data_IF_886693543475
#
_entry.id   IF_886693543475
#
_cell.length_a   1.000
_cell.length_b   1.000
_cell.length_c   1.000
_cell.angle_alpha   90.00
_cell.angle_beta   90.00
_cell.angle_gamma   90.00
#
_symmetry.space_group_name_H-M   'P 1'
#
loop_
_entity.id
_entity.type
_entity.pdbx_description
1 polymer ?
#
# COMPACT_ATOMS: atom_id res chain seq x y z
N UNK A 1 60.00 8.46 0.97
CA UNK A 1 60.03 8.05 -0.54
C UNK A 1 59.60 9.48 -0.98
N UNK A 2 60.29 10.44 -1.57
CA UNK A 2 59.87 12.08 -1.84
C UNK A 2 60.25 11.55 -3.38
N UNK A 3 59.49 12.34 -4.39
CA UNK A 3 60.33 12.37 -5.68
C UNK A 3 59.03 14.11 -6.38
N UNK A 4 59.26 15.23 -5.75
CA UNK A 4 59.37 16.31 -6.46
C UNK A 4 60.10 16.25 -8.20
N UNK A 5 59.58 16.75 -8.96
CA UNK A 5 60.11 16.98 -9.92
C UNK A 5 60.36 18.90 -10.40
N UNK A 6 60.92 19.81 -9.91
CA UNK A 6 60.53 20.95 -10.45
C UNK A 6 61.71 21.29 -11.31
N UNK A 7 61.06 21.79 -12.94
CA UNK A 7 61.16 22.97 -13.55
C UNK A 7 60.94 24.12 -13.33
N UNK A 8 62.09 25.11 -13.51
CA UNK A 8 61.42 26.64 -13.66
C UNK A 8 60.38 27.38 -14.71
N UNK A 9 59.75 28.29 -14.56
CA UNK A 9 60.04 29.53 -15.05
C UNK A 9 59.12 30.09 -15.66
N UNK A 10 58.63 31.26 -15.49
CA UNK A 10 58.15 32.73 -15.66
C UNK A 10 56.43 33.04 -14.97
N UNK A 11 56.91 33.87 -14.29
CA UNK A 11 55.97 34.95 -13.57
C UNK A 11 54.73 35.53 -14.33
N UNK A 12 53.52 35.06 -15.14
CA UNK A 12 52.63 35.91 -15.68
C UNK A 12 52.41 36.73 -14.46
N UNK A 13 51.97 38.21 -14.79
CA UNK A 13 51.38 39.31 -13.92
C UNK A 13 50.44 39.07 -14.63
N UNK A 14 49.49 38.78 -14.34
CA UNK A 14 47.29 39.06 -14.76
C UNK A 14 47.18 40.09 -14.12
N UNK A 15 46.79 41.50 -14.22
CA UNK A 15 46.53 42.56 -13.62
C UNK A 15 44.66 42.16 -14.24
N UNK A 16 44.04 42.21 -12.89
CA UNK A 16 42.79 42.26 -12.41
C UNK A 16 41.94 43.43 -12.74
N UNK A 17 41.52 43.34 -13.79
CA UNK A 17 40.42 44.49 -14.07
C UNK A 17 39.41 44.62 -13.14
N UNK A 18 39.01 45.31 -12.12
CA UNK A 18 37.64 45.49 -11.79
C UNK A 18 36.66 46.05 -12.15
N UNK A 19 35.42 45.12 -12.80
CA UNK A 19 34.42 45.71 -13.53
C UNK A 19 33.30 46.02 -12.54
N UNK A 20 33.03 47.39 -12.00
CA UNK A 20 31.99 47.20 -11.25
C UNK A 20 30.60 47.17 -11.83
N UNK A 21 30.12 45.48 -11.30
CA UNK A 21 28.80 45.59 -11.75
C UNK A 21 27.57 46.02 -10.87
N UNK A 22 26.73 47.73 -11.01
CA UNK A 22 25.86 47.90 -10.63
C UNK A 22 24.80 46.80 -10.30
N UNK A 23 24.80 46.99 -8.28
CA UNK A 23 23.85 46.05 -8.05
C UNK A 23 22.43 46.73 -7.84
N UNK A 24 21.57 46.51 -9.22
CA UNK A 24 20.29 46.58 -9.45
C UNK A 24 19.68 46.10 -8.08
N UNK A 25 18.73 46.38 -7.40
CA UNK A 25 17.81 45.57 -6.24
C UNK A 25 16.84 45.12 -6.90
N UNK A 26 16.94 44.02 -7.43
CA UNK A 26 16.25 42.80 -7.80
C UNK A 26 15.12 42.54 -6.84
N UNK A 27 14.21 43.35 -6.87
CA UNK A 27 13.00 42.81 -6.00
C UNK A 27 13.20 40.95 -5.93
N UNK A 28 12.66 40.36 -4.98
CA UNK A 28 12.56 38.99 -4.93
C UNK A 28 11.72 38.80 -5.97
N UNK A 29 11.73 37.87 -6.85
CA UNK A 29 10.84 37.42 -8.06
C UNK A 29 10.05 36.30 -6.61
N UNK A 30 9.12 37.02 -6.32
CA UNK A 30 7.70 36.19 -5.85
C UNK A 30 6.88 35.40 -6.79
N UNK A 31 7.47 34.00 -6.34
CA UNK A 31 6.91 33.04 -7.38
C UNK A 31 5.57 33.25 -7.30
N UNK A 32 4.55 33.24 -8.37
CA UNK A 32 3.38 33.32 -7.85
C UNK A 32 2.46 32.29 -6.94
N UNK A 33 2.11 31.91 -5.96
CA UNK A 33 2.17 30.94 -5.24
C UNK A 33 1.45 29.69 -5.99
N UNK A 34 2.35 28.60 -5.00
CA UNK A 34 1.68 27.15 -5.50
C UNK A 34 0.53 27.39 -5.44
N UNK A 35 -0.12 26.57 -6.39
CA UNK A 35 -1.25 26.49 -7.06
C UNK A 35 -1.80 25.26 -5.55
N UNK A 36 -2.91 25.35 -5.25
CA UNK A 36 -3.59 25.31 -3.64
C UNK A 36 -3.99 23.82 -4.26
N UNK A 37 -3.15 22.83 -3.30
CA UNK A 37 -2.92 21.76 -4.15
C UNK A 37 -2.65 20.21 -2.92
N UNK A 38 -3.39 19.38 -2.48
CA UNK A 38 -3.64 18.76 -1.68
C UNK A 38 -2.34 18.19 -1.33
N UNK A 39 -2.12 18.00 -0.16
CA UNK A 39 -0.72 17.35 0.64
C UNK A 39 -1.20 16.24 0.65
N UNK A 40 -0.13 15.16 0.98
CA UNK A 40 -0.21 13.93 0.91
C UNK A 40 0.78 13.19 1.78
N UNK A 41 0.72 12.10 3.20
CA UNK A 41 -1.17 12.21 3.11
C UNK A 41 -1.45 13.14 3.47
N UNK A 42 -3.05 13.24 3.17
CA UNK A 42 -4.03 13.84 3.81
C UNK A 42 -3.84 14.44 5.40
N UNK A 43 -4.09 15.72 5.79
CA UNK A 43 -4.20 16.12 7.06
C UNK A 43 -4.84 15.28 7.66
N UNK A 44 -4.10 14.87 8.65
CA UNK A 44 -5.13 14.03 9.82
C UNK A 44 -5.73 12.36 9.30
N UNK A 45 -5.07 12.29 8.11
CA UNK A 45 -5.16 10.56 7.48
C UNK A 45 -4.64 9.82 8.74
N UNK A 46 -5.64 8.80 8.74
CA UNK A 46 -5.22 7.54 9.63
C UNK A 46 -6.52 6.70 9.22
N UNK A 47 -5.90 5.27 9.73
CA UNK A 47 -6.80 4.28 9.93
C UNK A 47 -8.34 4.19 10.75
N UNK A 48 -8.87 3.56 10.59
CA UNK A 48 -10.12 3.62 11.64
C UNK A 48 -9.98 3.06 12.78
N UNK A 49 -10.66 3.77 13.81
CA UNK A 49 -10.24 3.32 15.03
C UNK A 49 -11.81 2.55 15.73
N UNK A 50 -11.15 1.80 17.02
CA UNK A 50 -11.74 0.91 17.56
C UNK A 50 -11.93 -0.40 16.62
N UNK A 51 -11.62 -0.91 15.46
CA UNK A 51 -11.99 -1.84 14.83
C UNK A 51 -11.90 -3.38 15.80
N UNK A 52 -13.15 -3.84 15.17
CA UNK A 52 -13.13 -5.00 16.05
C UNK A 52 -11.99 -6.44 14.97
N UNK A 53 -11.10 -6.40 15.56
CA UNK A 53 -10.10 -7.28 14.60
C UNK A 53 -10.73 -8.62 14.06
N UNK A 54 -11.21 -9.05 15.06
CA UNK A 54 -11.84 -10.55 15.16
C UNK A 54 -13.09 -10.49 14.07
N UNK A 55 -14.31 -9.92 14.77
CA UNK A 55 -15.07 -9.37 13.34
C UNK A 55 -14.82 -9.05 11.55
N UNK A 56 -13.72 -8.35 11.70
CA UNK A 56 -12.77 -8.48 10.24
C UNK A 56 -12.29 -9.44 9.49
N UNK A 57 -11.79 -10.27 10.24
CA UNK A 57 -10.92 -11.50 9.48
C UNK A 57 -12.18 -12.85 10.22
N UNK A 58 -13.42 -12.63 10.09
CA UNK A 58 -14.26 -13.80 10.84
C UNK A 58 -14.69 -14.38 9.11
N UNK A 59 -14.52 -14.21 8.37
CA UNK A 59 -14.93 -14.48 6.95
C UNK A 59 -14.23 -13.94 5.72
N UNK A 60 -14.03 -14.53 4.85
CA UNK A 60 -13.39 -13.89 3.20
C UNK A 60 -13.54 -12.64 2.97
N UNK A 61 -12.90 -12.12 2.36
CA UNK A 61 -12.91 -10.81 1.22
C UNK A 61 -12.89 -10.63 -0.07
N UNK A 62 -14.04 -10.45 -0.73
CA UNK A 62 -13.59 -10.15 -2.49
C UNK A 62 -13.47 -8.95 -2.57
N UNK A 63 -12.43 -8.89 -3.22
CA UNK A 63 -11.75 -7.52 -4.36
C UNK A 63 -12.74 -6.80 -5.24
N UNK A 64 -13.09 -5.93 -4.76
CA UNK A 64 -13.69 -5.00 -5.81
C UNK A 64 -13.27 -4.28 -6.74
N UNK A 65 -12.02 -3.85 -6.19
CA UNK A 65 -11.27 -3.19 -7.27
C UNK A 65 -10.25 -2.56 -6.47
N UNK A 66 -9.00 -2.37 -6.94
CA UNK A 66 -7.84 -2.34 -6.66
C UNK A 66 -6.80 -1.50 -7.10
N UNK A 67 -5.47 -1.26 -6.71
CA UNK A 67 -4.28 -0.08 -7.57
C UNK A 67 -3.97 -1.74 -7.87
N UNK A 68 -3.25 -1.88 -9.18
CA UNK A 68 -2.14 -3.02 -9.33
C UNK A 68 -0.93 -2.63 -8.57
N UNK A 69 -0.26 -3.62 -8.12
CA UNK A 69 1.17 -3.97 -7.16
C UNK A 69 2.17 -4.68 -7.93
N UNK A 70 3.51 -4.50 -8.08
CA UNK A 70 4.51 -5.12 -8.33
C UNK A 70 3.97 -6.93 -8.64
N UNK A 71 3.66 -7.66 -7.69
CA UNK A 71 3.24 -8.68 -7.69
C UNK A 71 1.66 -9.67 -8.22
N UNK A 72 1.61 -8.24 -8.76
CA UNK A 72 -0.23 -8.69 -9.04
C UNK A 72 -0.34 -7.41 -10.16
N UNK A 73 -0.71 -7.62 -11.17
CA UNK A 73 -0.58 -6.75 -12.67
C UNK A 73 -2.13 -6.30 -12.95
N UNK A 74 -2.32 -5.40 -13.64
CA UNK A 74 -3.58 -4.94 -14.20
C UNK A 74 -4.44 -6.52 -14.69
N UNK A 75 -3.74 -7.47 -15.82
CA UNK A 75 -3.94 -8.34 -16.48
C UNK A 75 -3.97 -10.09 -15.44
N UNK A 76 -3.53 -9.74 -14.14
CA UNK A 76 -4.41 -10.91 -13.17
C UNK A 76 -5.51 -10.70 -12.19
N UNK A 77 -5.90 -9.62 -12.15
CA UNK A 77 -6.94 -9.32 -11.51
C UNK A 77 -8.67 -9.55 -11.71
N UNK A 78 -8.17 -10.81 -11.36
CA UNK A 78 -9.61 -11.92 -11.77
C UNK A 78 -9.75 -12.52 -10.01
N UNK A 79 -10.85 -12.93 -10.01
CA UNK A 79 -10.99 -13.60 -8.81
C UNK A 79 -10.19 -13.50 -7.50
N UNK A 80 -10.00 -12.35 -7.34
CA UNK A 80 -9.10 -11.69 -6.34
C UNK A 80 -9.93 -11.83 -4.98
N UNK A 81 -9.38 -12.89 -3.77
CA UNK A 81 -9.99 -13.21 -2.68
C UNK A 81 -8.80 -13.03 -1.29
N UNK A 82 -9.42 -12.53 -0.22
CA UNK A 82 -8.37 -12.80 0.53
C UNK A 82 -8.99 -13.17 2.08
N UNK A 83 -8.59 -14.42 2.50
CA UNK A 83 -9.54 -14.95 3.84
C UNK A 83 -8.07 -14.84 4.94
N UNK A 84 -8.49 -14.57 6.28
CA UNK A 84 -7.55 -14.62 7.49
C UNK A 84 -7.89 -15.63 8.22
N UNK A 85 -6.95 -15.96 9.36
CA UNK A 85 -7.27 -16.97 10.38
C UNK A 85 -6.20 -16.38 10.96
N UNK A 86 -7.11 -16.67 12.49
CA UNK A 86 -6.10 -16.14 13.80
C UNK A 86 -5.24 -17.19 13.75
N UNK A 87 -4.02 -17.23 14.25
CA UNK A 87 -3.67 -17.87 15.14
C UNK A 87 -3.65 -18.56 16.37
N UNK A 88 -4.24 -17.70 17.00
CA UNK A 88 -4.27 -18.30 18.13
C UNK A 88 -6.32 -16.96 18.87
N UNK A 89 -7.53 -17.69 19.09
CA UNK A 89 -8.66 -17.40 18.85
C UNK A 89 -8.89 -16.19 20.28
N UNK A 90 -8.05 -16.61 21.26
CA UNK A 90 -8.11 -15.89 22.33
C UNK A 90 -6.88 -14.76 22.51
N UNK A 91 -6.00 -15.36 21.83
CA UNK A 91 -4.58 -13.92 21.79
C UNK A 91 -4.15 -13.69 20.25
N UNK A 92 -4.63 -12.26 20.11
CA UNK A 92 -4.14 -11.86 18.58
C UNK A 92 -2.96 -11.17 18.45
N UNK A 93 -1.67 -11.06 19.92
CA UNK A 93 -0.48 -11.14 19.50
C UNK A 93 0.45 -12.36 19.02
N UNK A 94 -0.70 -13.59 18.37
CA UNK A 94 0.26 -14.59 18.04
C UNK A 94 -0.11 -14.56 16.39
N UNK A 95 -0.42 -13.24 16.00
CA UNK A 95 -0.97 -13.19 14.40
C UNK A 95 -2.07 -13.64 13.88
N UNK A 96 -2.50 -13.71 12.81
CA UNK A 96 -3.12 -14.15 11.86
C UNK A 96 -2.37 -14.73 10.43
N UNK A 97 -3.02 -15.60 9.82
CA UNK A 97 -2.35 -16.53 8.42
C UNK A 97 -3.55 -15.41 7.73
N UNK A 98 -2.50 -15.35 6.69
CA UNK A 98 -2.98 -14.36 5.34
C UNK A 98 -3.45 -15.36 4.23
N UNK A 99 -4.17 -15.92 3.51
CA UNK A 99 -4.73 -16.90 2.58
C UNK A 99 -5.22 -15.87 1.52
N UNK A 100 -4.36 -15.37 0.23
CA UNK A 100 -4.56 -14.82 -0.68
C UNK A 100 -4.70 -15.33 -2.19
N UNK A 101 -5.92 -15.40 -2.96
CA UNK A 101 -6.27 -16.49 -4.21
C UNK A 101 -6.42 -15.23 -5.00
N UNK A 102 -5.87 -15.82 -6.48
CA UNK A 102 -6.58 -14.77 -7.44
C UNK A 102 -6.32 -16.12 -8.69
N UNK A 103 -6.72 -15.58 -9.53
CA UNK A 103 -6.95 -15.98 -10.73
C UNK A 103 -5.91 -15.30 -11.97
N UNK A 104 -4.62 -16.18 -12.71
CA UNK A 104 -3.83 -15.42 -13.69
C UNK A 104 -4.67 -15.62 -15.12
N UNK A 105 -4.72 -14.08 -15.50
CA UNK A 105 -5.24 -13.80 -17.18
C UNK A 105 -6.71 -14.04 -17.41
N UNK A 106 -7.17 -14.16 -16.94
CA UNK A 106 -8.84 -15.03 -16.99
C UNK A 106 -9.99 -15.26 -15.56
N UNK A 107 -10.99 -15.50 -15.68
CA UNK A 107 -11.83 -15.63 -14.30
C UNK A 107 -11.81 -17.14 -15.01
N UNK A 108 -11.63 -17.41 -13.30
CA UNK A 108 -11.60 -19.42 -13.46
C UNK A 108 -9.82 -19.72 -14.37
N UNK A 109 -8.83 -18.90 -14.51
CA UNK A 109 -8.01 -19.27 -14.96
C UNK A 109 -6.62 -19.84 -13.91
N UNK A 110 -5.53 -20.20 -14.08
CA UNK A 110 -4.77 -20.94 -13.51
C UNK A 110 -4.91 -20.06 -11.69
N UNK A 111 -4.74 -20.64 -10.86
CA UNK A 111 -5.04 -20.16 -9.30
C UNK A 111 -3.19 -19.35 -8.85
N UNK A 112 -3.10 -18.30 -8.57
CA UNK A 112 -2.37 -17.67 -8.15
C UNK A 112 -2.63 -17.11 -6.39
N UNK A 113 -1.14 -16.49 -5.43
CA UNK A 113 -1.27 -16.02 -4.31
C UNK A 113 -1.10 -16.95 -3.58
N UNK A 114 -1.07 -16.74 -2.28
CA UNK A 114 -0.46 -18.14 -1.04
C UNK A 114 -1.71 -19.06 -0.39
N UNK A 115 -3.12 -19.16 -1.01
CA UNK A 115 -3.57 -19.88 -1.05
C UNK A 115 -3.58 -21.23 -2.22
N UNK A 116 -3.94 -22.53 -1.40
CA UNK A 116 -4.18 -24.02 -1.91
C UNK A 116 -3.00 -24.34 -3.02
N UNK A 117 -3.67 -25.17 -3.81
CA UNK A 117 -2.56 -26.25 -4.67
C UNK A 117 -1.93 -25.57 -5.34
N UNK A 118 -2.46 -24.28 -6.05
CA UNK A 118 -1.57 -23.61 -7.10
C UNK A 118 -0.46 -22.25 -6.62
N UNK A 119 -0.97 -22.31 -5.13
CA UNK A 119 -0.04 -20.87 -4.53
C UNK A 119 1.54 -21.04 -4.81
N UNK A 120 1.81 -19.54 -4.54
CA UNK A 120 3.41 -19.51 -3.75
C UNK A 120 3.75 -20.40 -2.60
N UNK A 121 4.89 -21.02 -2.69
CA UNK A 121 5.31 -21.95 -1.68
C UNK A 121 5.66 -21.47 -0.37
N UNK A 122 5.36 -20.09 0.06
CA UNK A 122 5.29 -19.23 1.07
C UNK A 122 3.98 -19.00 1.73
N UNK A 123 3.68 -18.88 3.18
CA UNK A 123 2.95 -18.48 3.76
C UNK A 123 2.85 -16.89 4.35
N UNK A 124 1.64 -16.74 4.21
CA UNK A 124 1.65 -14.81 4.87
C UNK A 124 1.56 -14.46 6.02
N UNK A 125 1.71 -13.85 6.94
CA UNK A 125 0.98 -13.76 8.19
C UNK A 125 0.63 -11.91 8.16
N UNK A 126 0.10 -12.18 8.91
CA UNK A 126 0.01 -10.16 9.51
C UNK A 126 -0.16 -10.54 10.75
N UNK A 127 0.80 -9.50 11.54
CA UNK A 127 0.81 -9.12 13.08
C UNK A 127 -0.02 -8.16 13.37
N UNK A 128 0.14 -7.61 14.80
CA UNK A 128 -0.73 -6.02 14.79
C UNK A 128 0.10 -5.66 16.09
N UNK A 129 1.29 -4.81 15.66
CA UNK A 129 2.09 -3.89 16.57
C UNK A 129 1.61 -3.27 17.64
N UNK A 130 0.28 -2.92 17.58
CA UNK A 130 -0.69 -2.19 19.01
C UNK A 130 -1.90 -2.51 19.10
N UNK A 131 -2.66 -3.46 19.88
CA UNK A 131 -3.38 -4.10 19.82
C UNK A 131 -4.96 -2.85 20.42
N UNK A 132 -4.30 -1.48 20.49
CA UNK A 132 -5.36 -0.28 20.64
C UNK A 132 -5.54 0.38 19.54
N UNK A 133 -5.08 0.13 18.43
CA UNK A 133 -5.13 0.46 16.73
C UNK A 133 -4.73 -0.75 15.86
N UNK A 134 -5.45 -1.37 16.36
CA UNK A 134 -5.51 -3.31 15.42
C UNK A 134 -5.96 -2.93 14.47
N UNK A 135 -6.14 -1.31 13.52
CA UNK A 135 -6.59 -1.61 12.13
C UNK A 135 -5.03 -1.05 11.41
N UNK A 136 -4.48 -1.19 12.04
CA UNK A 136 -2.93 -1.08 11.43
C UNK A 136 -2.09 -2.58 11.92
N UNK A 137 -1.74 -3.54 10.92
CA UNK A 137 -1.39 -3.64 10.72
C UNK A 137 0.10 -4.22 9.85
N UNK A 138 0.94 -4.96 10.04
CA UNK A 138 2.21 -5.42 9.47
C UNK A 138 1.63 -6.85 8.64
N UNK A 139 1.94 -6.90 6.98
CA UNK A 139 1.96 -8.38 6.38
C UNK A 139 3.60 -8.47 6.10
N UNK A 140 3.67 -9.72 5.83
CA UNK A 140 4.69 -10.56 5.35
C UNK A 140 5.10 -11.86 5.22
N UNK A 141 6.04 -12.19 4.88
CA UNK A 141 6.26 -14.05 4.75
C UNK A 141 6.83 -14.62 5.99
N UNK A 142 5.72 -15.40 6.42
CA UNK A 142 5.98 -15.72 7.83
C UNK A 142 7.39 -16.75 7.98
N UNK A 143 8.02 -17.22 7.58
CA UNK A 143 9.67 -18.00 7.33
C UNK A 143 10.33 -16.81 7.79
N UNK A 144 10.42 -15.37 7.88
CA UNK A 144 11.28 -13.98 8.37
C UNK A 144 11.47 -14.67 9.78
N UNK A 145 10.57 -14.81 10.33
CA UNK A 145 10.49 -14.69 11.61
C UNK A 145 11.25 -15.95 11.88
N UNK A 146 11.03 -16.87 11.36
CA UNK A 146 11.86 -18.15 11.85
C UNK A 146 13.35 -17.77 11.70
N UNK A 147 13.39 -17.21 10.96
CA UNK A 147 15.04 -17.12 9.86
C UNK A 147 15.87 -15.76 11.03
N UNK A 148 15.18 -14.61 11.50
CA UNK A 148 15.62 -13.56 11.67
C UNK A 148 14.77 -12.92 13.59
N UNK A 149 14.10 -13.62 14.03
CA UNK A 149 13.39 -13.24 14.88
C UNK A 149 12.03 -12.34 14.96
N UNK A 150 11.52 -12.38 15.84
CA UNK A 150 10.00 -11.62 15.41
C UNK A 150 10.35 -10.01 15.14
N UNK A 151 10.81 -9.68 16.01
CA UNK A 151 10.72 -7.67 15.90
C UNK A 151 12.19 -7.24 14.94
N UNK A 152 12.68 -8.01 14.05
CA UNK A 152 13.79 -8.32 13.16
C UNK A 152 12.38 -8.38 11.71
N UNK A 153 11.67 -9.10 11.92
CA UNK A 153 11.19 -9.71 11.15
C UNK A 153 9.65 -8.48 10.41
N UNK A 154 9.49 -8.33 11.52
CA UNK A 154 8.06 -7.07 11.37
C UNK A 154 8.90 -5.97 10.69
N UNK A 155 9.99 -5.22 10.48
CA UNK A 155 10.63 -4.17 10.18
C UNK A 155 11.07 -4.83 8.12
N UNK A 156 10.93 -5.93 8.15
CA UNK A 156 10.55 -5.97 6.58
C UNK A 156 9.11 -6.60 6.39
N UNK A 157 8.06 -6.09 7.22
CA UNK A 157 6.67 -6.68 6.66
C UNK A 157 6.28 -5.06 6.27
N UNK A 158 5.13 -5.49 5.58
CA UNK A 158 4.75 -4.46 4.71
C UNK A 158 3.75 -3.61 5.21
N UNK A 159 3.03 -2.53 5.40
CA UNK A 159 1.61 -1.87 5.97
C UNK A 159 0.73 -2.32 5.08
N UNK A 160 -0.21 -2.75 6.23
CA UNK A 160 -1.50 -3.36 5.53
C UNK A 160 -2.63 -2.47 6.62
N UNK A 161 -3.20 -0.94 6.18
CA UNK A 161 -4.21 -0.41 7.31
C UNK A 161 -5.47 -0.16 6.48
N UNK A 162 -6.89 -0.43 7.50
CA UNK A 162 -8.03 -0.77 7.13
C UNK A 162 -8.57 0.86 7.46
N UNK A 163 -8.77 1.50 6.22
CA UNK A 163 -9.27 3.01 6.61
C UNK A 163 -10.27 2.97 6.51
N UNK A 164 -10.99 2.67 6.16
CA UNK A 164 -12.55 2.69 6.89
C UNK A 164 -13.39 1.18 6.41
N UNK A 165 -14.46 1.26 7.16
CA UNK A 165 -15.30 0.24 7.47
C UNK A 165 -16.72 0.35 7.17
N UNK A 166 -17.50 -0.56 6.41
CA UNK A 166 -18.95 -0.45 6.44
C UNK A 166 -19.25 -1.35 7.68
N UNK A 167 -20.26 -1.11 8.02
CA UNK A 167 -21.39 -1.88 9.43
C UNK A 167 -21.98 -3.16 8.46
N UNK A 168 -21.78 -4.13 9.45
CA UNK A 168 -22.72 -5.04 8.64
C UNK A 168 -24.03 -5.31 9.72
N UNK A 169 -25.13 -5.56 8.92
CA UNK A 169 -26.38 -5.90 9.79
C UNK A 169 -26.23 -7.59 10.18
N UNK A 170 -25.13 -8.25 9.62
CA UNK A 170 -24.85 -9.64 10.34
C UNK A 170 -24.25 -9.28 11.67
N UNK A 171 -24.52 -9.37 12.59
CA UNK A 171 -23.28 -8.85 14.14
C UNK A 171 -22.34 -9.75 13.92
N UNK A 172 -22.16 -11.16 13.72
CA UNK A 172 -21.34 -11.92 13.80
C UNK A 172 -19.81 -11.63 12.67
N UNK A 173 -20.71 -10.88 11.47
CA UNK A 173 -19.41 -10.48 10.59
C UNK A 173 -18.60 -8.99 11.08
N UNK A 174 -20.34 -8.13 11.79
CA UNK A 174 -19.61 -6.63 11.73
C UNK A 174 -19.34 -5.91 10.25
N UNK A 175 -18.87 -6.17 9.52
CA UNK A 175 -18.46 -5.22 8.34
C UNK A 175 -18.85 -6.04 7.16
N UNK A 176 -19.52 -4.98 6.19
CA UNK A 176 -20.14 -5.73 4.73
C UNK A 176 -18.76 -5.57 3.79
N UNK A 177 -18.38 -4.04 3.91
CA UNK A 177 -17.14 -3.80 3.54
C UNK A 177 -15.71 -3.06 3.93
N UNK A 178 -14.84 -2.94 3.23
CA UNK A 178 -13.63 -2.14 3.89
C UNK A 178 -12.60 -1.61 2.84
N UNK A 179 -12.05 -1.07 3.56
CA UNK A 179 -11.38 -0.15 2.49
C UNK A 179 -9.84 -0.28 3.01
N UNK A 180 -9.20 -0.40 2.57
CA UNK A 180 -7.96 -0.93 2.76
C UNK A 180 -6.14 -0.24 1.72
N UNK A 181 -5.30 0.44 3.12
CA UNK A 181 -4.43 1.00 2.41
C UNK A 181 -3.00 0.13 2.48
N UNK A 182 -2.01 0.08 1.87
CA UNK A 182 -0.60 -0.07 2.45
C UNK A 182 -0.05 0.91 2.91
N UNK A 183 -0.42 1.08 4.28
CA UNK A 183 -0.06 2.21 4.77
C UNK A 183 -0.52 3.90 4.19
N UNK A 184 0.05 5.08 4.83
CA UNK A 184 -0.89 6.39 4.03
C UNK A 184 -0.55 6.57 3.16
N UNK A 185 -1.31 7.43 2.23
CA UNK A 185 -0.90 7.28 0.63
C UNK A 185 0.11 8.36 0.51
N UNK A 186 1.61 8.32 0.51
CA UNK A 186 2.69 9.64 0.67
C UNK A 186 2.59 10.54 -1.06
N UNK A 187 1.98 9.78 -1.48
CA UNK A 187 2.57 10.00 -2.87
C UNK A 187 1.26 10.85 -3.78
N UNK A 188 1.68 12.38 -4.79
CA UNK A 188 0.96 12.63 -5.13
C UNK A 188 0.28 12.06 -6.53
N UNK A 189 -0.90 11.64 -6.49
CA UNK A 189 -1.55 11.61 -7.26
C UNK A 189 -2.23 12.08 -8.76
N UNK A 190 -3.01 11.77 -9.94
CA UNK A 190 -3.70 12.54 -10.68
C UNK A 190 -4.66 13.34 -10.13
N UNK A 191 -5.19 12.82 -9.14
CA UNK A 191 -6.69 13.22 -9.02
C UNK A 191 -6.60 13.54 -6.90
N UNK A 192 -6.03 12.82 -5.93
CA UNK A 192 -5.94 12.71 -4.59
C UNK A 192 -4.05 11.83 -4.40
N UNK A 193 -3.97 11.19 -3.15
CA UNK A 193 -2.69 10.75 -2.59
C UNK A 193 -3.25 9.31 -3.22
N UNK A 194 -1.81 8.19 -3.36
CA UNK A 194 -2.13 6.89 -3.74
C UNK A 194 -0.63 6.50 -2.62
N UNK A 195 -0.77 5.45 -2.45
CA UNK A 195 0.19 4.26 -1.68
C UNK A 195 1.48 4.38 -2.77
N UNK A 196 2.44 3.73 -2.29
CA UNK A 196 3.58 3.47 -3.53
C UNK A 196 4.47 4.64 -4.21
N UNK A 197 5.18 4.15 -4.73
CA UNK A 197 6.16 5.26 -5.62
C UNK A 197 5.72 5.17 -7.31
N UNK A 198 5.30 6.21 -7.93
CA UNK A 198 5.39 6.63 -9.43
C UNK A 198 6.34 5.97 -9.83
N UNK A 199 7.55 6.04 -9.29
CA UNK A 199 9.13 5.69 -9.75
C UNK A 199 9.27 4.32 -9.74
N UNK A 200 9.31 3.49 -8.76
CA UNK A 200 9.26 1.89 -8.23
C UNK A 200 7.84 0.82 -7.92
N UNK A 201 7.07 1.80 -8.58
CA UNK A 201 5.89 0.80 -8.73
C UNK A 201 5.47 -0.80 -8.96
N UNK A 202 6.80 -1.10 -9.90
CA UNK A 202 6.99 -1.92 -10.80
C UNK A 202 8.06 -3.02 -9.62
N UNK A 203 8.49 -2.24 -8.65
CA UNK A 203 9.39 -2.74 -7.35
C UNK A 203 9.18 -2.76 -6.18
N UNK A 204 7.86 -2.35 -6.07
CA UNK A 204 7.79 -1.82 -4.44
C UNK A 204 6.37 -2.59 -4.06
N UNK A 205 7.15 -3.88 -3.26
CA UNK A 205 6.48 -4.77 -2.91
C UNK A 205 6.03 -4.34 -1.31
N UNK A 206 6.63 -3.32 -0.86
CA UNK A 206 6.06 -3.06 0.90
C UNK A 206 5.83 -1.43 0.95
N UNK A 207 4.41 -1.10 1.85
CA UNK A 207 4.09 0.62 1.54
C UNK A 207 3.06 0.87 -0.12
N UNK A 208 3.05 0.45 -0.68
CA UNK A 208 2.43 -0.15 -2.19
C UNK A 208 0.35 -0.29 -1.90
N UNK A 209 0.01 -0.44 -2.77
CA UNK A 209 -1.47 -0.92 -2.82
C UNK A 209 -2.69 -0.25 -2.21
N UNK A 210 -3.87 -0.09 -2.54
CA UNK A 210 -4.84 0.09 -2.11
C UNK A 210 -6.18 -0.68 -2.58
N UNK A 211 -6.86 -1.08 -1.98
CA UNK A 211 -8.09 -2.33 -1.98
C UNK A 211 -9.60 -1.74 -1.22
N UNK A 212 -10.64 -2.08 -1.95
CA UNK A 212 -11.90 -1.92 -1.64
C UNK A 212 -12.43 -3.46 -1.46
N UNK A 213 -12.69 -3.87 -0.44
CA UNK A 213 -13.02 -5.20 -0.47
C UNK A 213 -14.70 -5.02 0.03
N UNK A 214 -15.14 -6.17 -0.04
CA UNK A 214 -16.50 -6.73 -0.06
C UNK A 214 -16.54 -7.96 0.65
N UNK A 215 -18.02 -8.50 1.14
CA UNK A 215 -18.24 -9.54 1.79
C UNK A 215 -18.85 -10.15 0.84
N UNK A 216 -19.25 -9.97 -0.26
CA UNK A 216 -20.03 -10.57 -1.48
C UNK A 216 -19.19 -10.48 -2.70
N UNK A 217 -18.88 -11.61 -3.71
CA UNK A 217 -18.02 -11.49 -4.72
C UNK A 217 -18.26 -10.43 -5.38
N UNK A 218 -19.47 -10.24 -6.17
CA UNK A 218 -20.13 -8.22 -7.08
C UNK A 218 -20.80 -7.77 -6.25
N UNK A 219 -20.24 -6.57 -5.82
CA UNK A 219 -21.48 -5.42 -4.83
C UNK A 219 -21.01 -4.18 -5.54
N UNK A 220 -21.79 -4.18 -6.53
CA UNK A 220 -21.58 -2.40 -7.46
C UNK A 220 -22.02 -1.52 -5.96
N UNK A 221 -23.15 -2.00 -5.51
CA UNK A 221 -23.69 -0.66 -4.28
C UNK A 221 -22.37 0.00 -3.27
N UNK A 222 -21.82 -1.34 -2.47
CA UNK A 222 -20.32 -1.07 -1.54
C UNK A 222 -19.38 -0.64 -1.77
N UNK A 223 -19.38 -1.06 -3.29
CA UNK A 223 -18.21 -0.93 -4.35
C UNK A 223 -18.10 0.99 -4.45
N UNK A 224 -19.50 1.65 -4.70
CA UNK A 224 -20.08 2.68 -4.97
C UNK A 224 -19.84 3.81 -3.64
N UNK A 225 -20.17 3.01 -2.56
CA UNK A 225 -20.15 3.12 -1.52
C UNK A 225 -18.24 3.63 -0.92
N UNK A 226 -17.41 2.70 -1.10
CA UNK A 226 -16.52 2.81 -0.52
C UNK A 226 -15.37 3.66 -1.74
N UNK A 227 -16.13 3.84 -2.63
CA UNK A 227 -14.87 4.63 -3.56
C UNK A 227 -15.45 6.35 -3.16
N UNK A 228 -16.97 6.04 -2.63
CA UNK A 228 -17.11 8.34 -2.17
C UNK A 228 -16.32 8.34 -0.50
N UNK A 229 -16.45 6.95 -0.05
CA UNK A 229 -15.41 7.92 1.03
C UNK A 229 -13.69 7.32 0.76
N UNK A 230 -13.45 6.70 0.20
CA UNK A 230 -12.14 6.65 -0.28
C UNK A 230 -11.77 7.91 -0.82
N UNK A 231 -12.51 8.68 -1.89
CA UNK A 231 -12.40 10.36 -2.33
C UNK A 231 -12.53 11.31 -1.34
N UNK A 232 -13.24 11.04 0.08
CA UNK A 232 -13.24 11.75 0.94
C UNK A 232 -12.12 12.39 2.00
N UNK A 233 -11.27 10.55 2.11
CA UNK A 233 -9.84 10.80 2.49
C UNK A 233 -8.93 11.15 1.36
N UNK A 234 -9.42 11.40 0.53
CA UNK A 234 -8.36 12.22 -0.16
C UNK A 234 -7.67 11.15 -1.08
N UNK A 235 -7.96 9.56 -1.33
CA UNK A 235 -7.17 8.74 -2.39
C UNK A 235 -7.47 9.52 -3.58
N UNK A 236 -6.62 8.89 -4.53
CA UNK A 236 -6.73 9.15 -6.06
C UNK A 236 -7.34 7.70 -6.52
N UNK A 237 -9.08 8.17 -6.98
CA UNK A 237 -9.23 6.87 -7.50
C UNK A 237 -8.65 6.21 -8.93
N UNK A 238 -8.56 7.49 -9.46
CA UNK A 238 -7.77 7.05 -11.19
C UNK A 238 -6.96 5.69 -11.03
N UNK A 239 -6.00 5.38 -9.52
CA UNK A 239 -5.29 4.11 -9.77
C UNK A 239 -6.44 2.69 -9.55
N UNK A 240 -7.33 3.09 -9.47
CA UNK A 240 -7.97 1.50 -9.32
C UNK A 240 -8.15 1.33 -10.30
N UNK A 241 -8.41 -0.22 -10.70
CA UNK A 241 -9.39 -1.26 -11.64
C UNK A 241 -9.94 -2.37 -11.02
N UNK A 242 -10.88 -2.42 -11.80
CA UNK A 242 -11.95 -3.33 -11.02
C UNK A 242 -11.07 -4.82 -11.48
N UNK A 243 -11.75 -5.38 -10.10
CA UNK A 243 -11.40 -6.91 -10.25
C UNK A 243 -12.46 -7.65 -10.84
N UNK A 244 -12.00 -8.48 -11.99
CA UNK A 244 -13.22 -9.19 -12.17
C UNK A 244 -13.60 -10.59 -11.31
N UNK A 245 -15.11 -10.39 -10.72
CA UNK A 245 -15.77 -11.52 -9.55
C UNK A 245 -16.59 -12.17 -10.25
N UNK A 246 -17.31 -12.21 -11.51
CA UNK A 246 -18.52 -12.24 -12.24
C UNK A 246 -18.01 -13.59 -12.38
N UNK A 247 -19.05 -14.80 -11.86
CA UNK A 247 -18.44 -16.33 -12.77
C UNK A 247 -17.08 -17.20 -12.28
N UNK A 248 -16.44 -16.20 -10.98
CA UNK A 248 -16.04 -17.08 -10.22
C UNK A 248 -16.22 -17.95 -9.05
N UNK A 249 -15.06 -19.15 -9.69
CA UNK A 249 -15.64 -20.56 -8.69
C UNK A 249 -14.90 -20.04 -7.95
N UNK A 250 -13.87 -19.81 -7.88
CA UNK A 250 -12.81 -19.95 -6.64
C UNK A 250 -12.30 -21.50 -5.68
N UNK A 251 -11.75 -22.24 -7.20
CA UNK A 251 -11.62 -23.48 -6.97
C UNK A 251 -10.26 -23.39 -6.21
N UNK A 252 -9.71 -23.89 -5.34
CA UNK A 252 -8.81 -23.87 -4.59
C UNK A 252 -8.39 -22.74 -3.41
N UNK A 253 -9.31 -22.27 -3.39
CA UNK A 253 -9.46 -20.82 -1.96
C UNK A 253 -9.73 -21.68 -1.14
N UNK A 254 -9.32 -21.11 0.10
CA UNK A 254 -8.97 -21.56 1.68
C UNK A 254 -10.15 -20.95 2.16
#
# INVERSE_FOLDING_TARGET
MAMMIVTRGKILEVVVLAALVAIGTAAPAMWPGSRDGFECPPPGFDSVKGLDLRKYVSAPWYVQEQMPVAYQSVEDLYCVRARYVLQDEDDLTKGITVYNYANKGEVNGPAEGTSGTGGSSFQLQAVVPDLNDASKLLVGPSFLEKLLGEELAERFYGDYWVVAVGPSSNETLGYDWAIISGGPPRTRGMDGCMTGSKFLDRFQINGAGFWLFSRKPVDPESTEAMRKVAKEKGFDLSVLRKVEQEGCKYEGAL
#
